data_IF_135109040645
#
_entry.id   IF_135109040645
#
_cell.length_a   1.000
_cell.length_b   1.000
_cell.length_c   1.000
_cell.angle_alpha   90.00
_cell.angle_beta   90.00
_cell.angle_gamma   90.00
#
_symmetry.space_group_name_H-M   'P 1'
#
loop_
_entity.id
_entity.type
_entity.pdbx_description
1 polymer ?
#
# COMPACT_ATOMS: atom_id res chain seq x y z
N UNK A 1 -5.86 -2.92 28.95
CA UNK A 1 -5.11 -2.18 28.79
C UNK A 1 -4.09 -2.66 27.49
N UNK A 2 -3.77 -4.24 26.89
CA UNK A 2 -2.78 -4.66 26.18
C UNK A 2 -3.81 -3.80 24.85
N UNK A 3 -5.03 -4.06 24.53
CA UNK A 3 -5.35 -3.38 23.30
C UNK A 3 -5.31 -2.24 23.49
N UNK A 4 -5.82 -1.06 23.97
CA UNK A 4 -5.40 0.32 24.07
C UNK A 4 -3.88 0.91 23.78
N UNK A 5 -2.93 -0.36 24.63
CA UNK A 5 -1.30 0.18 24.42
C UNK A 5 -0.80 -0.47 22.76
N UNK A 6 -1.21 -1.73 22.24
CA UNK A 6 -0.99 -2.03 20.73
C UNK A 6 -1.77 -0.93 19.95
N UNK A 7 -3.06 -0.51 19.99
CA UNK A 7 -3.52 0.56 19.48
C UNK A 7 -2.97 2.21 19.13
N UNK A 8 -2.28 2.39 19.89
CA UNK A 8 -1.39 3.51 19.79
C UNK A 8 -0.35 3.33 19.61
N UNK A 9 0.47 2.06 19.68
CA UNK A 9 1.52 1.69 19.35
C UNK A 9 2.38 2.11 17.84
N UNK A 10 1.50 1.98 16.86
CA UNK A 10 0.93 2.51 15.51
C UNK A 10 2.42 3.51 14.90
N UNK A 11 2.46 4.65 15.49
CA UNK A 11 3.40 5.77 15.14
C UNK A 11 4.84 5.01 15.06
N UNK A 12 4.92 4.66 16.91
CA UNK A 12 6.63 3.71 16.89
C UNK A 12 6.53 2.30 16.28
N UNK A 13 5.52 1.87 15.73
CA UNK A 13 5.82 0.53 14.70
C UNK A 13 6.03 1.34 13.34
N UNK A 14 5.86 2.62 12.38
CA UNK A 14 6.09 3.10 11.60
C UNK A 14 7.45 3.46 11.53
N UNK A 15 7.93 4.13 12.73
CA UNK A 15 8.95 4.51 12.88
C UNK A 15 9.95 3.77 12.76
N UNK A 16 9.32 2.73 13.64
CA UNK A 16 10.72 1.63 13.60
C UNK A 16 10.89 0.83 12.07
N UNK A 17 9.53 0.55 11.30
CA UNK A 17 9.56 0.06 10.06
C UNK A 17 10.62 0.91 9.12
N UNK A 18 10.73 2.26 9.07
CA UNK A 18 10.79 3.19 8.25
C UNK A 18 12.20 3.36 8.53
N UNK A 19 12.81 3.41 9.97
CA UNK A 19 14.41 2.93 10.26
C UNK A 19 15.29 1.79 9.83
N UNK A 20 14.72 0.85 10.09
CA UNK A 20 15.02 -0.33 9.81
C UNK A 20 15.56 -0.72 8.47
N UNK A 21 14.18 -0.20 7.27
CA UNK A 21 14.16 -0.35 6.24
C UNK A 21 15.33 0.49 5.48
N UNK A 22 15.62 1.66 5.94
CA UNK A 22 16.29 2.57 5.14
C UNK A 22 17.85 2.50 5.77
N UNK A 23 18.17 1.94 7.26
CA UNK A 23 19.46 1.78 7.80
C UNK A 23 19.58 0.62 8.06
N UNK A 24 19.04 -0.24 8.53
CA UNK A 24 19.48 -1.58 9.04
C UNK A 24 19.39 -3.20 7.90
N UNK A 25 17.84 -3.45 7.62
CA UNK A 25 17.61 -4.73 7.08
C UNK A 25 16.52 -4.73 6.52
N UNK A 26 15.85 -4.54 5.40
CA UNK A 26 14.51 -4.70 4.76
C UNK A 26 13.93 -5.63 5.28
N UNK A 27 14.89 -7.22 5.55
CA UNK A 27 13.51 -8.06 6.33
C UNK A 27 13.27 -8.18 7.94
N UNK A 28 14.25 -7.45 8.70
CA UNK A 28 14.00 -7.16 9.87
C UNK A 28 12.55 -6.02 9.74
N UNK A 29 13.15 -5.20 9.24
CA UNK A 29 11.36 -4.52 8.35
C UNK A 29 10.19 -4.48 8.87
N UNK A 30 10.69 -5.87 7.36
CA UNK A 30 9.11 -6.02 6.92
C UNK A 30 8.52 -7.84 8.49
N UNK A 31 9.48 -8.05 8.81
CA UNK A 31 9.29 -8.67 10.02
C UNK A 31 8.81 -8.34 11.17
N UNK A 32 9.05 -7.02 11.83
CA UNK A 32 8.89 -6.21 12.99
C UNK A 32 7.14 -5.81 12.59
N UNK A 33 7.21 -5.48 11.20
CA UNK A 33 6.17 -4.76 10.55
C UNK A 33 4.94 -6.15 10.76
N UNK A 34 5.08 -7.05 10.47
CA UNK A 34 4.17 -8.53 10.27
C UNK A 34 3.74 -8.60 11.68
N UNK A 35 4.97 -8.56 12.86
CA UNK A 35 4.48 -9.19 14.16
C UNK A 35 3.61 -7.69 14.79
N UNK A 36 3.86 -6.75 14.68
CA UNK A 36 2.95 -5.87 14.84
C UNK A 36 1.61 -5.41 14.20
N UNK A 37 1.41 -5.76 12.80
CA UNK A 37 0.04 -6.01 12.30
C UNK A 37 -0.59 -7.29 12.77
N UNK A 38 -0.03 -8.16 12.66
CA UNK A 38 -0.91 -9.22 13.26
C UNK A 38 -1.32 -9.46 14.53
N UNK A 39 -0.77 -8.99 15.55
CA UNK A 39 -1.11 -8.76 17.13
C UNK A 39 -2.32 -7.45 17.09
N UNK A 40 -1.85 -6.57 16.56
CA UNK A 40 -3.39 -5.75 16.60
C UNK A 40 -4.24 -6.31 15.54
N UNK A 41 -4.24 -6.46 14.25
CA UNK A 41 -5.33 -7.37 13.46
C UNK A 41 -6.19 -8.35 14.43
N UNK A 42 -5.25 -9.64 15.34
CA UNK A 42 -5.62 -10.24 16.64
C UNK A 42 -6.37 -9.64 17.22
N UNK A 43 -6.38 -8.02 17.62
CA UNK A 43 -6.98 -7.55 18.74
C UNK A 43 -8.23 -7.19 18.23
N UNK A 44 -8.09 -6.23 17.17
CA UNK A 44 -8.80 -4.91 16.45
C UNK A 44 -9.69 -5.74 15.44
N UNK A 45 -9.60 -7.35 14.95
CA UNK A 45 -10.76 -7.94 14.71
C UNK A 45 -11.50 -7.16 13.23
N UNK A 46 -10.15 -6.61 12.56
CA UNK A 46 -10.84 -5.79 11.37
C UNK A 46 -12.28 -6.48 10.67
N UNK A 47 -12.92 -5.67 9.66
CA UNK A 47 -14.16 -6.46 9.13
C UNK A 47 -13.59 -7.46 8.16
N UNK A 48 -13.63 -9.00 8.22
CA UNK A 48 -13.20 -9.56 7.21
C UNK A 48 -14.89 -9.22 5.84
N UNK A 49 -14.32 -8.83 5.00
CA UNK A 49 -15.07 -9.03 3.80
C UNK A 49 -15.50 -9.78 2.95
N UNK A 50 -16.45 -10.72 2.16
CA UNK A 50 -16.02 -12.02 1.52
C UNK A 50 -15.46 -11.74 -0.11
N UNK A 51 -14.37 -11.83 -0.71
CA UNK A 51 -13.94 -12.24 -1.72
C UNK A 51 -14.86 -12.32 -3.26
N UNK A 52 -15.02 -11.41 -3.56
CA UNK A 52 -15.80 -12.03 -5.28
C UNK A 52 -14.76 -12.74 -6.27
N UNK A 53 -15.12 -13.45 -6.61
CA UNK A 53 -13.96 -13.81 -8.27
C UNK A 53 -14.14 -13.01 -9.25
N UNK A 54 -14.99 -12.21 -9.53
CA UNK A 54 -15.49 -10.75 -10.57
C UNK A 54 -14.54 -10.15 -10.02
N UNK A 55 -14.44 -9.03 -8.14
CA UNK A 55 -13.91 -7.89 -7.86
C UNK A 55 -12.50 -8.64 -8.15
N UNK A 56 -11.89 -9.65 -7.64
CA UNK A 56 -10.31 -10.24 -7.87
C UNK A 56 -9.85 -9.83 -9.02
N UNK A 57 -10.43 -10.39 -10.43
CA UNK A 57 -10.34 -10.50 -11.76
C UNK A 57 -10.34 -9.13 -12.26
N UNK A 58 -11.03 -7.96 -11.41
CA UNK A 58 -10.69 -6.75 -12.04
C UNK A 58 -9.82 -5.59 -11.12
N UNK A 59 -9.39 -6.02 -9.82
CA UNK A 59 -8.22 -5.38 -8.65
C UNK A 59 -7.03 -6.05 -9.75
N UNK A 60 -7.52 -7.82 -10.50
CA UNK A 60 -5.79 -7.95 -11.27
C UNK A 60 -5.73 -7.55 -12.05
N UNK A 61 -6.63 -7.15 -12.92
CA UNK A 61 -6.61 -6.67 -13.83
C UNK A 61 -5.63 -4.97 -13.85
N UNK A 62 -6.87 -3.86 -12.61
CA UNK A 62 -6.04 -2.89 -12.98
C UNK A 62 -4.47 -2.84 -12.41
N UNK A 63 -4.15 -3.79 -11.38
CA UNK A 63 -2.85 -3.83 -10.91
C UNK A 63 -2.21 -4.12 -11.91
N UNK A 64 -2.35 -5.16 -12.96
CA UNK A 64 -1.56 -5.41 -14.04
C UNK A 64 -1.15 -4.22 -14.73
N UNK A 65 -2.14 -3.30 -15.20
CA UNK A 65 -2.69 -2.44 -16.04
C UNK A 65 -1.60 -0.61 -15.91
N UNK A 66 -1.61 -1.23 -14.77
CA UNK A 66 -1.12 0.26 -13.79
C UNK A 66 0.57 -0.27 -13.58
N UNK A 67 0.82 -1.47 -13.51
CA UNK A 67 2.21 -1.49 -13.62
C UNK A 67 2.84 -1.92 -14.96
N UNK A 68 2.08 -2.21 -15.94
CA UNK A 68 2.44 -2.45 -17.31
C UNK A 68 2.41 -1.19 -18.18
N UNK A 69 1.43 -0.14 -17.76
CA UNK A 69 1.58 1.04 -19.02
C UNK A 69 2.85 1.88 -18.68
N UNK A 70 3.37 1.66 -17.38
CA UNK A 70 5.01 2.48 -17.33
C UNK A 70 5.75 1.88 -17.96
N UNK A 71 5.73 0.45 -17.91
CA UNK A 71 6.52 -0.61 -18.64
C UNK A 71 7.25 -0.10 -20.45
N UNK A 72 6.24 0.35 -20.69
CA UNK A 72 7.29 1.23 -22.39
C UNK A 72 7.98 2.06 -22.16
N UNK A 73 8.40 2.54 -20.87
CA UNK A 73 9.41 3.57 -20.38
C UNK A 73 10.40 3.19 -19.99
N UNK A 74 10.01 1.59 -19.84
CA UNK A 74 11.47 0.29 -19.52
C UNK A 74 13.20 0.95 -20.05
N UNK A 75 14.13 0.98 -19.23
CA UNK A 75 15.29 0.99 -20.00
C UNK A 75 15.82 -0.28 -20.37
N UNK A 76 15.26 -1.18 -19.74
CA UNK A 76 15.73 -2.76 -19.41
C UNK A 76 14.70 -3.78 -19.07
N UNK A 77 14.75 -4.80 -19.58
CA UNK A 77 13.71 -6.01 -19.03
C UNK A 77 14.48 -6.33 -17.61
N UNK A 78 14.34 -6.50 -16.56
CA UNK A 78 14.86 -7.27 -15.39
C UNK A 78 14.43 -8.51 -15.21
N UNK A 79 15.25 -9.31 -14.50
CA UNK A 79 14.85 -11.07 -14.14
C UNK A 79 15.39 -11.21 -12.73
N UNK A 80 13.85 -10.61 -11.97
CA UNK A 80 14.53 -10.81 -10.52
C UNK A 80 14.36 -11.94 -9.84
N UNK A 81 15.16 -12.81 -9.51
CA UNK A 81 15.58 -13.83 -8.82
C UNK A 81 13.92 -14.21 -7.87
N UNK A 82 13.57 -15.44 -7.85
CA UNK A 82 12.60 -16.13 -7.52
C UNK A 82 12.26 -15.43 -6.16
N UNK A 83 13.19 -15.56 -5.37
CA UNK A 83 13.64 -14.90 -3.86
C UNK A 83 12.88 -13.52 -4.24
N UNK A 84 13.41 -12.33 -4.54
CA UNK A 84 13.04 -11.07 -4.57
C UNK A 84 11.17 -10.94 -5.01
N UNK A 85 10.94 -11.81 -6.03
CA UNK A 85 9.56 -11.87 -6.60
C UNK A 85 8.46 -12.11 -5.02
N UNK A 86 9.18 -13.73 -4.83
CA UNK A 86 8.39 -14.05 -2.97
C UNK A 86 8.68 -13.07 -2.50
N UNK A 87 9.55 -12.27 -1.92
CA UNK A 87 9.62 -11.28 -0.94
C UNK A 87 9.01 -10.10 -1.23
N UNK A 88 8.94 -9.26 -2.66
CA UNK A 88 7.88 -8.12 -2.52
C UNK A 88 6.53 -8.21 -2.90
N UNK A 89 5.69 -9.58 -3.19
CA UNK A 89 4.87 -10.31 -2.89
C UNK A 89 4.40 -10.23 -1.64
N UNK A 90 5.40 -10.64 -0.69
CA UNK A 90 4.80 -10.73 0.73
C UNK A 90 5.18 -9.33 1.64
N UNK A 91 5.77 -8.87 1.03
CA UNK A 91 6.31 -7.06 1.47
C UNK A 91 4.67 -6.14 1.27
N UNK A 92 4.38 -6.88 -0.08
CA UNK A 92 3.01 -5.95 0.01
C UNK A 92 1.82 -6.27 0.77
N UNK A 93 1.65 -7.70 0.59
CA UNK A 93 0.47 -8.57 1.98
C UNK A 93 0.90 -7.65 3.18
N UNK A 94 2.40 -7.29 3.62
CA UNK A 94 2.67 -7.06 5.25
C UNK A 94 2.41 -5.50 5.63
N UNK A 95 2.20 -4.87 4.35
CA UNK A 95 2.14 -3.73 4.40
C UNK A 95 0.45 -3.23 3.88
N UNK A 96 -0.07 -3.95 3.58
CA UNK A 96 -1.61 -4.27 3.46
C UNK A 96 -2.21 -4.51 4.79
N UNK A 97 -1.64 -5.56 5.47
CA UNK A 97 -1.64 -5.73 7.23
C UNK A 97 -1.75 -4.24 7.68
N UNK A 98 -0.66 -3.70 7.50
CA UNK A 98 -0.44 -2.49 8.93
C UNK A 98 -1.23 -1.48 7.72
N UNK A 99 -1.17 -0.55 6.68
CA UNK A 99 -2.26 0.28 6.25
C UNK A 99 -3.35 0.26 6.24
N UNK A 100 -3.95 -0.72 5.79
CA UNK A 100 -5.22 -1.15 5.61
C UNK A 100 -6.24 -1.89 6.46
N UNK A 101 -5.11 -2.73 7.39
CA UNK A 101 -5.72 -3.28 8.31
C UNK A 101 -5.70 -2.95 9.35
N UNK A 102 -5.13 -1.73 9.95
CA UNK A 102 -4.63 -1.69 11.20
C UNK A 102 -4.89 0.36 10.79
N UNK A 103 -4.48 0.98 10.01
CA UNK A 103 -3.82 2.47 10.10
C UNK A 103 -5.62 3.01 9.09
N UNK A 104 -6.10 2.09 8.33
CA UNK A 104 -7.27 2.63 7.85
C UNK A 104 -8.42 3.01 8.36
N UNK A 105 -8.66 2.10 9.65
CA UNK A 105 -9.84 2.45 10.37
C UNK A 105 -9.73 3.33 11.43
N UNK A 106 -8.50 3.91 11.69
CA UNK A 106 -7.96 4.81 12.56
C UNK A 106 -7.88 5.66 11.60
N UNK A 107 -7.20 6.21 10.68
CA UNK A 107 -7.10 7.62 10.15
C UNK A 107 -7.71 7.52 8.96
N UNK A 108 -8.39 6.46 8.45
CA UNK A 108 -9.30 6.76 7.34
C UNK A 108 -8.15 6.84 6.12
N UNK A 109 -9.08 7.02 4.80
CA UNK A 109 -8.56 6.63 3.34
C UNK A 109 -6.82 8.13 3.21
N UNK A 110 -7.31 9.39 3.46
CA UNK A 110 -6.60 10.22 3.02
C UNK A 110 -4.92 9.70 4.19
N UNK A 111 -5.37 9.84 4.92
CA UNK A 111 -4.07 9.98 5.79
C UNK A 111 -3.14 8.06 5.74
N UNK A 112 -3.82 7.35 5.82
CA UNK A 112 -3.21 6.15 5.30
C UNK A 112 -2.59 6.13 4.39
N UNK A 113 -2.92 6.53 3.18
CA UNK A 113 -2.22 6.93 1.73
C UNK A 113 -1.44 7.72 1.98
N UNK A 114 -1.23 9.01 2.87
CA UNK A 114 -0.41 9.65 3.14
C UNK A 114 0.74 9.26 3.75
N UNK A 115 0.60 8.06 4.90
CA UNK A 115 1.83 7.86 5.58
C UNK A 115 2.52 6.49 5.19
N UNK A 116 1.48 6.01 3.99
CA UNK A 116 2.09 4.86 3.06
C UNK A 116 2.99 5.34 2.13
N UNK A 117 2.68 6.59 1.55
CA UNK A 117 3.68 7.46 0.55
C UNK A 117 5.40 8.05 1.49
N UNK A 118 4.97 7.94 2.80
CA UNK A 118 6.19 8.55 3.68
C UNK A 118 6.92 7.13 3.72
N UNK A 119 6.04 6.41 4.29
CA UNK A 119 7.06 5.47 4.41
C UNK A 119 8.13 4.83 3.17
N UNK A 120 8.14 4.82 2.03
CA UNK A 120 8.65 4.77 0.34
C UNK A 120 9.85 5.75 0.64
N UNK A 121 9.90 6.81 1.55
CA UNK A 121 11.11 7.58 1.40
C UNK A 121 12.21 6.82 1.38
N UNK A 122 13.25 6.61 0.78
CA UNK A 122 14.36 6.29 0.78
C UNK A 122 15.38 7.00 1.45
N UNK A 123 15.43 6.98 2.96
CA UNK A 123 16.06 7.77 3.71
C UNK A 123 17.81 7.70 3.78
N UNK A 124 18.52 7.09 3.44
CA UNK A 124 20.03 6.36 3.18
C UNK A 124 20.42 7.14 3.01
N UNK A 125 20.13 7.53 1.88
CA UNK A 125 21.33 8.26 0.28
C UNK A 125 20.36 9.54 -0.02
N UNK A 126 21.19 10.61 0.08
CA UNK A 126 20.49 11.91 -0.58
C UNK A 126 19.96 12.15 -1.67
N UNK A 127 20.49 11.19 -2.78
CA UNK A 127 20.01 10.90 -4.02
C UNK A 127 18.99 10.41 -4.28
N UNK A 128 19.19 9.19 -3.42
CA UNK A 128 17.72 8.31 -3.55
C UNK A 128 16.27 8.64 -2.81
N UNK A 129 16.54 10.17 -2.02
CA UNK A 129 15.48 10.71 -1.38
C UNK A 129 15.49 11.55 -1.90
N UNK A 130 15.82 12.28 -2.69
CA UNK A 130 15.32 13.23 -4.01
C UNK A 130 14.42 12.41 -4.67
N UNK A 131 15.13 11.11 -5.90
CA UNK A 131 14.39 9.74 -6.55
C UNK A 131 12.80 9.68 -5.51
N UNK A 132 12.71 9.03 -4.49
CA UNK A 132 11.95 8.64 -3.82
C UNK A 132 10.96 9.73 -3.85
N UNK A 133 11.38 10.48 -3.50
CA UNK A 133 10.39 12.51 -3.13
C UNK A 133 10.01 11.94 -4.53
N UNK A 134 10.31 12.21 -5.56
CA UNK A 134 9.72 12.50 -6.29
C UNK A 134 8.48 11.66 -6.98
N UNK A 135 8.60 10.29 -6.72
CA UNK A 135 7.61 9.61 -6.52
C UNK A 135 6.54 9.65 -5.61
N UNK A 136 6.10 10.43 -4.41
CA UNK A 136 5.24 10.45 -3.82
C UNK A 136 4.34 10.48 -4.39
N UNK A 137 4.07 11.31 -5.09
CA UNK A 137 2.60 11.43 -6.00
C UNK A 137 2.27 10.22 -6.18
N UNK A 138 3.04 9.03 -6.69
CA UNK A 138 3.23 7.80 -7.30
C UNK A 138 2.23 6.65 -6.34
N UNK A 139 3.18 6.71 -5.04
CA UNK A 139 2.97 6.21 -3.66
C UNK A 139 1.85 6.76 -2.89
N UNK A 140 1.11 8.06 -2.79
CA UNK A 140 -0.14 8.73 -2.21
C UNK A 140 -1.17 8.10 -3.01
N UNK A 141 -1.05 8.32 -4.65
CA UNK A 141 -2.84 7.42 -5.60
C UNK A 141 -2.34 6.15 -5.46
N UNK A 142 -1.48 5.48 -5.37
CA UNK A 142 -1.92 3.89 -5.24
C UNK A 142 -2.37 3.71 -3.75
N UNK A 143 -1.56 4.43 -2.28
CA UNK A 143 -2.01 5.06 -1.39
C UNK A 143 -3.44 4.93 -1.38
N UNK A 144 -4.48 5.68 -1.88
CA UNK A 144 -5.67 6.09 -2.27
C UNK A 144 -6.43 4.77 -2.98
N UNK A 145 -5.78 4.24 -3.79
CA UNK A 145 -6.79 2.77 -4.46
C UNK A 145 -6.61 1.89 -4.00
N UNK A 146 -5.52 1.73 -3.32
CA UNK A 146 -5.34 0.62 -1.78
C UNK A 146 -6.38 0.64 -0.94
N UNK A 147 -6.52 1.97 -0.29
CA UNK A 147 -7.10 2.13 0.59
C UNK A 147 -8.84 2.08 0.18
N UNK A 148 -9.66 2.79 -0.89
CA UNK A 148 -10.53 2.30 -1.38
C UNK A 148 -10.83 0.74 -1.37
N UNK A 149 -10.18 0.28 -1.80
CA UNK A 149 -10.31 -1.36 -2.49
C UNK A 149 -10.79 -1.85 -1.09
N UNK A 150 -9.42 -1.42 -0.21
CA UNK A 150 -10.14 -2.32 1.52
C UNK A 150 -11.50 -1.56 1.94
N UNK A 151 -11.30 -0.85 2.22
CA UNK A 151 -12.50 0.04 2.50
C UNK A 151 -13.92 -0.57 1.64
N UNK A 152 -14.25 -0.63 0.68
CA UNK A 152 -14.66 -1.56 -0.03
C UNK A 152 -15.23 -2.71 0.54
N UNK A 153 -13.96 -3.80 0.15
CA UNK A 153 -14.20 -5.27 -0.18
C UNK A 153 -13.18 -5.82 0.72
N UNK A 154 -12.64 -5.14 2.17
CA UNK A 154 -11.02 -5.71 2.76
C UNK A 154 -9.89 -5.20 2.04
N UNK A 155 -9.54 -5.50 3.30
CA UNK A 155 -7.77 -5.57 2.97
C UNK A 155 -7.37 -6.83 2.63
N UNK A 156 -7.60 -8.04 2.47
CA UNK A 156 -7.44 -9.06 1.59
C UNK A 156 -7.41 -8.92 0.11
N UNK A 157 -8.52 -7.72 -0.33
CA UNK A 157 -8.48 -7.66 -1.85
C UNK A 157 -7.49 -6.61 -2.09
N UNK A 158 -7.03 -5.74 -1.51
CA UNK A 158 -6.04 -4.59 -1.26
C UNK A 158 -4.74 -5.52 -1.93
N UNK A 159 -4.74 -6.54 -0.83
CA UNK A 159 -3.14 -7.03 -0.52
C UNK A 159 -2.90 -7.89 -2.12
N UNK A 160 -4.26 -8.75 -2.69
CA UNK A 160 -3.75 -8.93 -3.75
C UNK A 160 -3.47 -8.10 -5.03
N UNK A 161 -4.09 -6.80 -4.99
CA UNK A 161 -3.85 -5.95 -6.01
C UNK A 161 -2.46 -5.29 -5.92
N UNK A 162 -1.72 -4.95 -4.63
CA UNK A 162 -0.68 -5.04 -4.23
C UNK A 162 0.67 -6.08 -4.13
N UNK A 163 -0.02 -6.79 -4.09
CA UNK A 163 1.11 -8.37 -4.28
C UNK A 163 1.15 -7.85 -5.50
N UNK A 164 0.16 -8.06 -6.60
CA UNK A 164 0.37 -8.08 -8.16
C UNK A 164 0.98 -7.21 -8.75
N UNK A 165 0.83 -5.91 -8.15
CA UNK A 165 1.20 -4.73 -8.55
C UNK A 165 2.80 -4.39 -8.52
N UNK A 166 3.25 -5.16 -7.21
CA UNK A 166 4.86 -5.24 -7.15
C UNK A 166 5.22 -6.46 -8.29
N UNK A 167 4.94 -7.91 -8.30
CA UNK A 167 5.23 -8.68 -8.48
C UNK A 167 5.93 -8.37 -10.48
N UNK A 168 4.45 -7.12 -10.61
CA UNK A 168 4.56 -6.93 -12.18
C UNK A 168 5.43 -5.92 -12.43
N UNK A 169 5.45 -4.69 -11.90
CA UNK A 169 6.28 -3.60 -11.54
C UNK A 169 7.90 -4.13 -11.49
N UNK A 170 8.33 -5.11 -10.84
CA UNK A 170 9.65 -5.42 -10.65
C UNK A 170 10.39 -6.35 -11.88
N UNK A 171 9.70 -6.76 -12.93
CA UNK A 171 10.00 -6.87 -14.01
C UNK A 171 10.78 -5.61 -14.81
N UNK A 172 10.86 -4.66 -14.84
CA UNK A 172 11.01 -3.82 -15.47
C UNK A 172 11.67 -2.62 -14.86
N UNK A 173 12.85 -2.38 -15.24
CA UNK A 173 13.77 -1.19 -14.70
C UNK A 173 12.96 0.43 -15.48
N UNK A 174 12.69 1.18 -15.06
CA UNK A 174 12.07 2.19 -15.38
C UNK A 174 13.20 3.33 -15.61
N UNK A 175 13.51 4.17 -16.87
CA UNK A 175 14.36 5.14 -17.25
C UNK A 175 13.90 6.37 -15.81
N UNK A 176 14.97 7.38 -14.76
CA UNK A 176 14.57 7.96 -14.20
C UNK A 176 14.77 9.29 -15.05
N UNK A 177 13.08 9.46 -15.86
CA UNK A 177 13.09 11.02 -16.51
C UNK A 177 11.61 11.30 -16.31
N UNK A 178 11.16 12.34 -16.33
CA UNK A 178 10.19 13.48 -16.22
C UNK A 178 8.84 12.69 -16.87
N UNK A 179 9.23 11.82 -18.22
CA UNK A 179 8.16 11.39 -19.31
C UNK A 179 7.85 9.58 -18.08
N UNK A 180 8.90 9.31 -17.80
CA UNK A 180 8.74 8.03 -16.70
C UNK A 180 7.54 8.65 -15.91
N UNK A 181 8.20 9.54 -15.32
CA UNK A 181 7.44 9.96 -13.76
C UNK A 181 5.77 10.31 -13.81
N UNK A 182 5.48 11.02 -15.51
CA UNK A 182 4.33 11.48 -15.87
C UNK A 182 3.68 9.91 -15.80
N UNK A 183 4.15 9.21 -17.42
CA UNK A 183 3.50 8.01 -17.41
C UNK A 183 3.18 7.28 -15.81
N UNK A 184 3.86 6.89 -15.29
CA UNK A 184 3.33 6.34 -13.77
C UNK A 184 2.30 7.11 -13.11
N UNK A 185 2.56 8.32 -12.98
CA UNK A 185 1.30 9.03 -12.26
C UNK A 185 -0.36 9.00 -13.15
N UNK A 186 -0.10 9.39 -13.98
CA UNK A 186 -1.16 8.66 -15.54
C UNK A 186 -1.45 7.25 -15.17
N UNK A 187 -1.04 6.77 -14.96
CA UNK A 187 -1.15 5.01 -14.84
C UNK A 187 -1.96 4.91 -13.25
N UNK A 188 -1.27 5.72 -12.13
CA UNK A 188 -2.36 5.39 -11.10
C UNK A 188 -3.39 6.35 -10.82
N UNK A 189 -3.38 7.42 -11.48
CA UNK A 189 -4.62 8.39 -12.06
C UNK A 189 -6.15 7.40 -12.22
N UNK A 190 -5.31 6.31 -13.53
CA UNK A 190 -6.33 5.93 -14.30
C UNK A 190 -7.11 4.79 -13.13
N UNK A 191 -6.16 3.68 -12.56
CA UNK A 191 -6.07 2.94 -11.69
C UNK A 191 -7.17 3.51 -10.54
N UNK A 192 -6.80 4.29 -9.60
CA UNK A 192 -7.70 4.71 -8.89
C UNK A 192 -9.07 5.06 -9.46
N UNK A 193 -9.02 5.86 -10.62
CA UNK A 193 -10.56 5.81 -11.30
C UNK A 193 -11.07 4.88 -11.57
N UNK A 194 -10.49 3.75 -12.12
CA UNK A 194 -11.22 2.67 -12.54
C UNK A 194 -11.34 2.17 -11.30
N UNK A 195 -10.79 2.07 -10.15
CA UNK A 195 -11.19 1.65 -8.81
C UNK A 195 -12.92 2.31 -8.25
N UNK A 196 -12.35 3.22 -8.08
CA UNK A 196 -13.59 4.34 -7.54
C UNK A 196 -14.83 4.05 -8.47
N UNK A 197 -14.84 4.04 -10.03
CA UNK A 197 -16.10 3.75 -10.21
C UNK A 197 -16.57 2.58 -10.28
N UNK A 198 -15.53 1.18 -10.59
CA UNK A 198 -16.07 0.19 -10.07
C UNK A 198 -16.97 -0.60 -8.98
N UNK A 199 -15.95 0.05 -7.54
CA UNK A 199 -16.61 0.61 -6.44
C UNK A 199 -17.81 1.76 -5.51
N UNK A 200 -17.73 2.13 -6.60
CA UNK A 200 -18.53 3.68 -6.61
C UNK A 200 -20.02 2.87 -6.34
N UNK A 201 -20.30 1.92 -7.13
CA UNK A 201 -21.54 1.00 -6.50
C UNK A 201 -21.79 0.07 -5.53
N UNK A 202 -20.85 0.15 -5.06
CA UNK A 202 -20.71 -0.54 -3.78
C UNK A 202 -21.49 0.00 -2.56
N UNK A 203 -21.66 1.32 -2.58
CA UNK A 203 -22.78 2.36 -1.40
C UNK A 203 -24.18 1.28 -1.21
N UNK A 204 -23.75 0.14 -0.53
CA UNK A 204 -25.03 -0.10 -0.09
C UNK A 204 -24.74 -1.07 1.68
N UNK A 205 -25.04 -0.17 2.57
CA UNK A 205 -25.25 -0.27 3.83
C UNK A 205 -24.13 0.10 4.93
N UNK A 206 -24.72 0.84 5.58
CA UNK A 206 -24.01 1.53 6.63
C UNK A 206 -22.51 2.80 6.34
N UNK A 207 -23.10 3.80 6.60
CA UNK A 207 -21.79 4.90 6.55
C UNK A 207 -21.25 4.60 8.06
N UNK A 208 -19.91 4.19 8.22
CA UNK A 208 -19.30 3.68 9.19
C UNK A 208 -20.05 5.25 10.18
N UNK A 209 -20.53 4.86 11.08
CA UNK A 209 -20.87 5.58 12.05
C UNK A 209 -19.83 6.00 12.84
N UNK A 210 -18.87 7.21 13.28
CA UNK A 210 -18.00 8.06 14.38
C UNK A 210 -16.73 7.04 14.41
N UNK A 211 -15.80 7.74 13.95
CA UNK A 211 -14.31 7.39 14.64
C UNK A 211 -13.67 8.90 14.58
N UNK A 212 -13.71 9.83 15.00
CA UNK A 212 -12.96 10.84 15.72
C UNK A 212 -12.94 10.71 17.12
N UNK A 213 -11.76 10.18 17.25
CA UNK A 213 -10.99 9.92 18.51
C UNK A 213 -10.27 11.40 18.84
N UNK A 214 -10.74 12.03 19.87
CA UNK A 214 -9.37 13.10 20.24
C UNK A 214 -9.45 14.24 20.11
N UNK A 215 -10.35 15.45 19.70
CA UNK A 215 -10.36 16.57 19.95
C UNK A 215 -10.86 17.18 21.24
N UNK A 216 -10.85 16.30 22.05
CA UNK A 216 -11.29 16.52 23.52
C UNK A 216 -9.68 17.57 24.61
N UNK A 217 -9.93 18.72 23.99
CA UNK A 217 -9.08 19.81 24.79
C UNK A 217 -9.78 19.99 26.20
#
# INVERSE_FOLDING_TARGET
MLRANVEQAWPAALLVFITLANFASPLLAYAILLIYSGASIASLKPPLKRLRAGDIAVVALVAALSALLPAIFASAKHHPSLFSVFFVAVAGVVEEMFFRGVLLEREGIPMQAFYFALAHFALGDPVSLVLSALLTPHYFLLGLTLGIIASRRGFHLSAVFHALYNVVSTQHVLAASPATLAAVLVADAAAFLLVLVHFHRCVGGKTHKKFLPGNRL
#
